data_IF_033294623540
#
_entry.id   IF_033294623540
#
_cell.length_a   1.000
_cell.length_b   1.000
_cell.length_c   1.000
_cell.angle_alpha   90.00
_cell.angle_beta   90.00
_cell.angle_gamma   90.00
#
_symmetry.space_group_name_H-M   'P 1'
#
loop_
_entity.id
_entity.type
_entity.pdbx_description
1 polymer ?
#
# COMPACT_ATOMS: atom_id res chain seq x y z
N UNK A 1 -0.35 -14.09 -18.52
CA UNK A 1 -0.32 -13.47 -16.97
C UNK A 1 0.89 -14.18 -16.58
N UNK A 2 1.86 -13.24 -15.97
CA UNK A 2 3.63 -14.55 -16.02
C UNK A 2 3.02 -15.47 -15.15
N UNK A 3 3.95 -16.06 -14.53
CA UNK A 3 4.19 -17.10 -13.16
C UNK A 3 3.74 -16.13 -11.78
N UNK A 4 4.51 -14.76 -12.09
CA UNK A 4 4.40 -14.19 -10.32
C UNK A 4 3.12 -14.17 -10.31
N UNK A 5 2.77 -12.62 -11.09
CA UNK A 5 1.19 -12.23 -11.40
C UNK A 5 0.35 -13.61 -10.98
N UNK A 6 0.31 -14.95 -11.27
CA UNK A 6 -0.84 -16.12 -10.36
C UNK A 6 0.03 -16.40 -9.12
N UNK A 7 0.84 -16.43 -9.22
CA UNK A 7 1.39 -16.34 -7.51
C UNK A 7 1.05 -15.33 -6.80
N UNK A 8 1.30 -14.26 -7.24
CA UNK A 8 0.19 -13.19 -6.16
C UNK A 8 -0.91 -13.42 -5.84
N UNK A 9 -1.53 -13.71 -7.33
CA UNK A 9 -2.67 -13.84 -6.67
C UNK A 9 -3.67 -14.82 -5.78
N UNK A 10 -2.47 -15.82 -5.89
CA UNK A 10 -2.92 -16.90 -4.83
C UNK A 10 -2.61 -16.27 -3.71
N UNK A 11 -1.39 -15.76 -3.26
CA UNK A 11 -0.70 -15.01 -1.93
C UNK A 11 -1.82 -14.57 -1.30
N UNK A 12 -2.62 -12.99 -2.48
CA UNK A 12 -3.39 -12.58 -1.73
C UNK A 12 -5.14 -12.84 -1.31
N UNK A 13 -5.50 -14.04 -2.61
CA UNK A 13 -6.46 -15.04 -1.61
C UNK A 13 -6.25 -15.96 -0.42
N UNK A 14 -5.04 -16.54 -0.44
CA UNK A 14 -4.48 -16.74 0.84
C UNK A 14 -5.07 -15.87 2.11
N UNK A 15 -4.13 -14.65 2.12
CA UNK A 15 -4.48 -13.62 2.98
C UNK A 15 -5.27 -12.77 3.23
N UNK A 16 -6.15 -13.53 2.35
CA UNK A 16 -8.17 -12.84 2.09
C UNK A 16 -7.96 -11.23 1.66
N UNK A 17 -6.94 -11.00 1.31
CA UNK A 17 -7.25 -9.44 0.73
C UNK A 17 -7.86 -9.71 -0.98
N UNK A 18 -8.72 -10.27 -1.50
CA UNK A 18 -9.40 -10.71 -2.39
C UNK A 18 -10.71 -10.23 -1.87
N UNK A 19 -11.03 -10.33 -0.21
CA UNK A 19 -12.25 -10.28 0.06
C UNK A 19 -12.33 -8.69 0.70
N UNK A 20 -13.53 -7.73 0.01
CA UNK A 20 -14.00 -6.76 0.32
C UNK A 20 -14.60 -6.05 1.35
N UNK A 21 -14.67 -7.43 2.52
CA UNK A 21 -15.02 -7.27 3.85
C UNK A 21 -13.76 -6.67 4.49
N UNK A 22 -12.41 -7.04 4.54
CA UNK A 22 -11.18 -6.65 4.90
C UNK A 22 -11.25 -5.19 5.15
N UNK A 23 -11.70 -4.43 3.72
CA UNK A 23 -11.32 -2.74 3.35
C UNK A 23 -12.56 -2.00 3.70
N UNK A 24 -13.72 -2.59 4.43
CA UNK A 24 -14.73 -1.98 4.97
C UNK A 24 -15.52 -2.17 6.18
N UNK A 25 -15.19 -2.97 6.96
CA UNK A 25 -14.93 -3.23 8.25
C UNK A 25 -15.03 -2.11 9.24
N UNK A 26 -15.90 -1.87 9.93
CA UNK A 26 -15.73 -0.98 11.55
C UNK A 26 -14.33 -0.68 12.21
N UNK A 27 -13.14 -0.63 11.87
CA UNK A 27 -12.29 -0.13 12.43
C UNK A 27 -12.32 1.13 13.55
N UNK A 28 -11.76 1.22 14.33
CA UNK A 28 -12.44 1.96 15.67
C UNK A 28 -11.10 3.39 15.14
N UNK A 29 -9.94 3.25 14.40
CA UNK A 29 -9.26 4.40 13.82
C UNK A 29 -8.76 3.97 12.65
N UNK A 30 -7.58 2.86 12.24
CA UNK A 30 -7.25 2.54 11.27
C UNK A 30 -6.50 1.01 11.36
N UNK A 31 -6.09 0.54 9.92
CA UNK A 31 -5.81 -0.56 10.17
C UNK A 31 -4.98 -0.52 9.32
N UNK A 32 -3.89 -1.32 9.38
CA UNK A 32 -2.64 -1.54 8.54
C UNK A 32 -2.36 -3.29 7.74
N UNK A 33 -3.30 -3.78 6.86
CA UNK A 33 -3.47 -4.58 6.54
C UNK A 33 -2.07 -5.29 5.66
N UNK A 34 -1.08 -6.11 6.11
CA UNK A 34 -0.39 -6.58 5.08
C UNK A 34 -0.22 -7.25 4.14
N UNK A 35 0.10 -7.18 2.99
CA UNK A 35 0.33 -7.78 1.89
C UNK A 35 0.62 -9.22 1.93
N UNK A 36 1.60 -9.44 2.73
CA UNK A 36 2.00 -11.23 3.58
C UNK A 36 2.22 -10.90 4.56
N UNK A 37 1.58 -11.98 5.21
CA UNK A 37 2.25 -12.04 6.56
C UNK A 37 3.28 -13.02 7.06
N UNK A 38 3.61 -13.82 6.26
CA UNK A 38 4.80 -15.24 6.52
C UNK A 38 5.71 -14.74 5.38
N UNK A 39 7.39 -15.23 5.72
CA UNK A 39 8.38 -15.15 4.78
C UNK A 39 8.19 -16.15 3.83
N UNK A 40 7.53 -17.41 4.28
CA UNK A 40 7.67 -18.92 3.39
C UNK A 40 5.98 -18.47 2.56
N UNK A 41 5.85 -17.33 2.74
CA UNK A 41 4.32 -16.90 1.76
C UNK A 41 4.52 -16.26 0.01
N UNK A 42 5.90 -15.60 0.28
CA UNK A 42 6.48 -15.11 -0.90
C UNK A 42 8.03 -15.41 -1.26
N UNK A 43 7.92 -16.94 -0.65
CA UNK A 43 9.26 -17.55 -0.97
C UNK A 43 9.20 -17.98 -2.88
N UNK A 44 8.31 -17.66 -3.20
CA UNK A 44 8.55 -18.09 -4.85
C UNK A 44 8.51 -16.72 -5.45
N UNK A 45 8.98 -15.73 -4.84
CA UNK A 45 9.77 -14.04 -5.25
C UNK A 45 11.22 -14.35 -5.34
N UNK A 46 11.86 -15.87 -4.70
CA UNK A 46 13.15 -16.17 -4.41
C UNK A 46 14.56 -15.49 -5.22
N UNK A 47 13.77 -15.80 -6.78
CA UNK A 47 14.76 -15.48 -7.93
C UNK A 47 14.73 -13.80 -8.75
N UNK A 48 13.73 -13.31 -7.81
CA UNK A 48 13.71 -11.79 -8.12
C UNK A 48 14.80 -10.86 -7.48
N UNK A 49 15.44 -10.16 -8.31
CA UNK A 49 16.45 -8.66 -7.18
C UNK A 49 14.95 -8.13 -6.34
N UNK A 50 16.04 -7.55 -5.65
CA UNK A 50 15.11 -6.63 -4.54
C UNK A 50 14.03 -5.62 -5.43
N UNK A 51 14.84 -4.83 -6.39
CA UNK A 51 13.66 -3.85 -7.56
C UNK A 51 12.37 -4.47 -8.11
N UNK A 52 12.70 -6.10 -8.78
CA UNK A 52 11.80 -6.72 -9.16
C UNK A 52 10.72 -6.92 -8.44
N UNK A 53 10.84 -7.55 -7.04
CA UNK A 53 10.08 -7.77 -6.24
C UNK A 53 9.35 -6.92 -5.63
N UNK A 54 10.42 -5.57 -5.20
CA UNK A 54 8.92 -4.26 -4.41
C UNK A 54 8.37 -3.40 -6.25
N UNK A 55 8.71 -3.64 -7.15
CA UNK A 55 8.35 -3.45 -8.32
C UNK A 55 6.92 -4.33 -8.49
N UNK A 56 6.55 -5.53 -8.25
CA UNK A 56 5.61 -6.10 -8.30
C UNK A 56 4.43 -6.26 -7.39
N UNK A 57 5.09 -5.67 -5.63
CA UNK A 57 4.28 -5.59 -4.54
C UNK A 57 3.35 -4.21 -4.84
N UNK A 58 4.21 -3.38 -5.36
CA UNK A 58 3.83 -1.97 -5.37
C UNK A 58 2.38 -1.31 -6.66
N UNK A 59 2.96 -2.62 -7.90
CA UNK A 59 1.94 -2.76 -8.73
C UNK A 59 0.68 -3.36 -8.14
N UNK A 60 1.15 -4.44 -7.59
CA UNK A 60 -0.42 -5.22 -6.99
C UNK A 60 -1.01 -4.68 -5.66
N UNK A 61 0.00 -3.81 -4.67
CA UNK A 61 -0.68 -3.26 -3.56
C UNK A 61 -1.67 -1.75 -4.28
N UNK A 62 -1.12 -1.29 -5.28
CA UNK A 62 -1.73 -0.33 -6.16
C UNK A 62 -2.90 -0.71 -6.72
N UNK A 63 -2.88 -1.53 -7.54
CA UNK A 63 -4.12 -2.57 -8.13
C UNK A 63 -5.35 -2.64 -6.90
N UNK A 64 -4.71 -2.66 -5.65
CA UNK A 64 -5.97 -3.37 -4.44
C UNK A 64 -6.51 -1.95 -3.81
N UNK A 65 -5.94 -0.93 -4.09
CA UNK A 65 -5.92 0.62 -3.41
C UNK A 65 -6.95 0.74 -4.54
N UNK A 66 -6.46 0.90 -5.79
CA UNK A 66 -7.27 1.73 -6.76
C UNK A 66 -8.74 0.86 -6.79
N UNK A 67 -8.67 -0.41 -6.65
CA UNK A 67 -9.93 -1.02 -6.93
C UNK A 67 -10.68 -1.30 -5.46
N UNK A 68 -10.37 -0.90 -4.72
CA UNK A 68 -11.09 -0.69 -3.12
C UNK A 68 -11.25 0.48 -2.69
N UNK A 69 -10.57 1.83 -3.52
CA UNK A 69 -11.27 2.82 -3.68
C UNK A 69 -12.43 3.02 -4.42
N UNK A 70 -12.40 2.26 -6.28
CA UNK A 70 -13.47 2.50 -6.68
C UNK A 70 -14.94 1.94 -6.11
N UNK A 71 -14.51 0.74 -5.30
CA UNK A 71 -15.77 0.00 -4.65
C UNK A 71 -16.20 0.57 -3.90
N UNK A 72 -15.41 1.30 -2.89
CA UNK A 72 -16.23 2.28 -1.84
C UNK A 72 -17.43 3.06 -1.96
N UNK A 73 -17.92 3.32 -3.20
CA UNK A 73 -19.11 3.75 -4.07
C UNK A 73 -19.93 3.05 -4.04
N UNK A 74 -19.56 1.89 -3.41
CA UNK A 74 -20.73 0.79 -3.96
C UNK A 74 -21.45 0.20 -2.45
N UNK A 75 -20.25 0.56 -1.40
CA UNK A 75 -20.11 -0.03 0.31
C UNK A 75 -20.66 0.95 1.15
N UNK A 76 -19.83 1.94 0.67
CA UNK A 76 -20.44 3.17 1.61
C UNK A 76 -21.53 4.51 1.21
N UNK A 77 -22.34 4.66 2.06
CA UNK A 77 -22.86 6.06 1.93
C UNK A 77 -22.19 7.46 1.19
N UNK A 78 -22.13 8.08 0.96
CA UNK A 78 -21.94 9.48 -0.06
C UNK A 78 -20.82 10.55 1.37
N UNK A 79 -21.43 9.99 2.60
CA UNK A 79 -20.62 10.79 3.51
C UNK A 79 -19.42 10.00 4.29
N UNK A 80 -19.49 8.72 4.01
CA UNK A 80 -18.58 7.78 4.70
C UNK A 80 -17.39 7.75 3.59
N UNK A 81 -18.13 7.74 2.23
CA UNK A 81 -17.05 7.92 0.96
C UNK A 81 -15.72 8.58 1.22
N UNK A 82 -16.85 9.69 1.78
CA UNK A 82 -15.69 11.16 1.75
C UNK A 82 -14.71 11.57 2.81
N UNK A 83 -15.12 10.03 4.06
CA UNK A 83 -14.19 9.82 5.03
C UNK A 83 -13.34 9.00 4.89
N UNK A 84 -13.52 7.83 3.60
CA UNK A 84 -12.61 7.19 3.56
C UNK A 84 -11.81 7.46 3.30
N UNK A 85 -10.57 6.31 3.84
CA UNK A 85 -9.72 6.66 2.84
C UNK A 85 -8.42 5.35 3.14
N UNK A 86 -7.74 5.06 1.96
CA UNK A 86 -7.20 4.18 1.73
C UNK A 86 -5.69 4.01 1.11
N UNK A 87 -4.53 3.24 1.26
CA UNK A 87 -3.10 3.95 0.58
C UNK A 87 -2.87 2.50 0.64
N UNK A 88 -1.60 2.12 0.29
CA UNK A 88 -0.32 1.35 0.41
C UNK A 88 0.94 2.65 1.12
N UNK A 89 1.16 1.15 2.14
CA UNK A 89 2.83 2.28 2.54
C UNK A 89 3.64 1.15 2.62
N UNK A 90 5.35 1.51 3.01
CA UNK A 90 5.80 0.83 2.41
C UNK A 90 7.05 1.06 3.82
N UNK A 91 7.40 0.22 4.30
CA UNK A 91 7.93 0.04 5.23
C UNK A 91 9.21 -1.47 5.21
N UNK A 92 10.32 -1.62 6.29
CA UNK A 92 11.37 -2.79 6.28
C UNK A 92 12.55 -2.15 5.42
N UNK A 93 12.36 -1.02 5.05
CA UNK A 93 14.22 -0.21 4.28
C UNK A 93 15.38 -0.62 5.28
N UNK A 94 15.36 -0.97 6.31
CA UNK A 94 17.03 -1.70 7.03
C UNK A 94 16.79 -3.44 7.37
N UNK A 95 15.95 -4.11 7.07
CA UNK A 95 15.54 -5.17 6.66
C UNK A 95 16.58 -5.75 5.76
N UNK A 96 17.55 -6.70 6.35
CA UNK A 96 18.15 -7.37 5.00
C UNK A 96 17.86 -8.81 5.33
N UNK A 97 17.24 -8.97 6.08
CA UNK A 97 16.62 -10.82 5.89
C UNK A 97 15.65 -10.88 5.03
N UNK A 98 14.91 -10.03 4.51
CA UNK A 98 13.86 -9.95 3.95
C UNK A 98 13.93 -10.02 2.22
N UNK A 99 14.91 -9.00 1.98
CA UNK A 99 15.86 -8.98 0.98
C UNK A 99 14.32 -8.41 0.08
N UNK A 100 13.58 -7.39 0.39
CA UNK A 100 12.61 -6.54 -0.14
C UNK A 100 11.76 -5.92 1.25
N UNK A 101 11.13 -4.60 0.56
CA UNK A 101 9.82 -3.82 1.35
C UNK A 101 9.12 -4.81 1.89
N UNK A 102 8.34 -4.12 3.06
CA UNK A 102 7.50 -4.69 3.97
C UNK A 102 6.20 -3.66 3.29
N UNK A 103 5.61 -4.12 2.54
CA UNK A 103 4.31 -3.31 2.08
C UNK A 103 2.94 -3.52 2.77
N UNK A 104 2.22 -3.05 3.17
CA UNK A 104 0.85 -2.35 3.89
C UNK A 104 -0.27 -1.87 3.32
N UNK A 105 -1.33 -2.04 3.34
CA UNK A 105 -2.44 -1.50 2.81
C UNK A 105 -2.68 -0.99 3.95
N UNK A 106 -3.01 0.37 4.29
CA UNK A 106 -3.56 1.21 5.26
C UNK A 106 -4.50 2.43 4.62
N UNK A 107 -6.04 1.76 5.85
CA UNK A 107 -7.12 2.43 5.77
C UNK A 107 -8.03 2.77 7.05
N UNK A 108 -8.84 4.06 6.54
CA UNK A 108 -9.60 4.32 7.83
C UNK A 108 -10.83 4.99 7.30
N UNK A 109 -11.82 4.89 7.86
CA UNK A 109 -13.22 5.41 7.90
C UNK A 109 -12.88 6.98 8.55
N UNK A 110 -11.88 7.77 8.86
CA UNK A 110 -11.92 8.82 9.47
C UNK A 110 -10.95 9.34 8.86
N UNK A 111 -10.81 9.96 7.65
CA UNK A 111 -9.54 10.31 7.01
C UNK A 111 -9.08 11.61 7.45
N UNK A 112 -10.12 12.26 7.41
CA UNK A 112 -9.99 13.75 8.05
C UNK A 112 -8.68 13.71 9.38
N UNK A 113 -9.26 12.64 10.80
CA UNK A 113 -8.43 12.73 11.90
C UNK A 113 -7.04 11.76 11.52
N UNK A 114 -7.26 10.71 10.62
CA UNK A 114 -5.87 9.90 9.70
C UNK A 114 -4.71 11.00 9.50
N UNK A 115 -5.52 11.67 8.81
CA UNK A 115 -4.37 12.91 7.99
C UNK A 115 -3.72 13.71 8.80
N UNK A 116 -4.06 14.27 10.03
CA UNK A 116 -3.60 14.96 10.70
C UNK A 116 -2.71 14.19 11.87
N UNK A 117 -2.45 13.11 11.82
CA UNK A 117 -1.95 12.34 12.89
C UNK A 117 -0.63 11.90 11.84
N UNK A 118 -0.55 11.69 10.34
CA UNK A 118 0.23 10.80 9.76
C UNK A 118 1.24 11.97 9.22
N UNK A 119 0.28 13.66 9.28
CA UNK A 119 1.45 14.38 8.89
C UNK A 119 1.76 14.00 7.28
N UNK A 120 1.56 13.67 6.19
CA UNK A 120 2.11 13.13 5.15
C UNK A 120 2.32 14.49 4.12
N UNK A 121 4.09 14.15 4.47
CA UNK A 121 4.92 15.39 3.60
C UNK A 121 5.76 14.48 2.26
N UNK A 122 6.14 15.50 1.34
CA UNK A 122 7.09 15.30 0.59
C UNK A 122 8.53 15.75 1.05
N UNK A 123 9.29 14.78 1.13
CA UNK A 123 10.50 14.88 1.65
C UNK A 123 11.88 14.87 1.25
N UNK A 124 11.36 14.46 0.11
CA UNK A 124 13.01 14.13 -1.22
C UNK A 124 13.69 13.15 -0.55
N UNK A 125 13.29 12.06 0.44
CA UNK A 125 14.34 11.34 0.97
C UNK A 125 14.51 10.26 0.10
N UNK A 126 15.42 9.45 -0.39
CA UNK A 126 16.47 8.18 -1.08
C UNK A 126 15.16 7.45 -1.21
N UNK A 127 14.44 7.11 -0.06
CA UNK A 127 13.29 6.36 -0.17
C UNK A 127 11.94 6.44 -1.00
N UNK A 128 11.55 8.05 -0.77
CA UNK A 128 10.86 8.48 -1.39
C UNK A 128 11.00 8.72 -2.85
N UNK A 129 12.46 9.17 -2.96
CA UNK A 129 12.29 8.84 -4.16
C UNK A 129 12.56 7.46 -5.44
N UNK A 130 13.54 6.63 -4.36
CA UNK A 130 13.10 4.84 -5.00
C UNK A 130 12.07 4.39 -5.79
N UNK A 131 10.66 4.84 -4.71
CA UNK A 131 9.66 4.44 -5.02
C UNK A 131 8.74 4.99 -6.12
N UNK A 132 9.06 6.55 -6.27
CA UNK A 132 8.99 7.04 -7.10
C UNK A 132 9.32 6.79 -8.62
N UNK A 133 10.47 6.34 -8.31
CA UNK A 133 11.36 5.60 -9.75
C UNK A 133 10.74 4.36 -10.27
N UNK A 134 9.99 3.84 -9.00
CA UNK A 134 9.38 1.90 -9.42
C UNK A 134 7.99 2.68 -10.05
N UNK A 135 7.31 3.53 -9.39
CA UNK A 135 5.89 3.94 -10.42
C UNK A 135 5.82 4.72 -11.16
N UNK A 136 7.40 5.39 -11.71
CA UNK A 136 7.42 5.98 -13.16
C UNK A 136 8.03 4.83 -14.16
N UNK A 137 8.52 3.63 -13.67
CA UNK A 137 8.87 1.95 -14.39
C UNK A 137 7.84 1.53 -14.54
N UNK A 138 6.58 1.65 -13.78
CA UNK A 138 4.97 1.11 -13.51
C UNK A 138 4.26 1.88 -14.46
N UNK A 139 4.31 2.73 -14.96
CA UNK A 139 3.79 3.88 -15.31
C UNK A 139 2.35 3.91 -14.86
N UNK A 140 2.59 4.01 -13.69
CA UNK A 140 1.36 4.38 -12.35
C UNK A 140 1.52 5.77 -11.64
N UNK A 141 0.95 6.74 -12.94
CA UNK A 141 0.84 8.70 -12.86
C UNK A 141 0.08 8.91 -11.54
N UNK A 142 -0.89 7.81 -11.52
CA UNK A 142 -1.56 8.26 -10.75
C UNK A 142 -1.78 8.38 -8.93
N UNK A 143 -0.41 8.04 -8.87
CA UNK A 143 -0.16 7.65 -7.18
C UNK A 143 1.14 9.03 -7.40
N UNK A 144 1.25 9.61 -6.06
CA UNK A 144 1.85 10.28 -5.56
C UNK A 144 2.72 9.44 -4.13
N UNK A 145 3.46 10.06 -3.83
CA UNK A 145 4.38 9.36 -3.18
C UNK A 145 4.74 10.29 -1.76
N UNK A 146 4.64 9.92 -0.41
CA UNK A 146 4.97 10.48 0.99
C UNK A 146 5.22 10.21 1.91
N UNK A 147 5.99 11.04 2.80
CA UNK A 147 6.72 10.26 4.04
C UNK A 147 5.73 11.01 5.52
N UNK A 148 5.62 10.20 6.44
CA UNK A 148 5.28 11.06 8.19
C UNK A 148 6.10 11.57 8.40
N UNK A 149 5.78 12.56 8.76
CA UNK A 149 6.43 13.60 9.95
C UNK A 149 6.89 12.72 11.23
N UNK A 150 7.57 12.03 11.10
CA UNK A 150 8.52 11.84 12.84
C UNK A 150 8.96 10.55 13.22
N UNK A 151 9.70 10.37 12.33
CA UNK A 151 10.65 8.87 13.11
C UNK A 151 11.90 8.56 12.45
N UNK A 152 12.88 9.74 12.75
CA UNK A 152 14.10 8.56 12.17
C UNK A 152 14.31 7.23 12.35
N UNK A 153 13.78 6.63 13.03
CA UNK A 153 14.74 4.94 13.41
C UNK A 153 13.19 4.31 12.01
N UNK A 154 12.09 4.58 11.99
CA UNK A 154 10.81 3.95 11.20
C UNK A 154 11.04 4.38 9.83
N UNK A 155 11.39 4.60 8.91
CA UNK A 155 11.35 5.21 7.90
C UNK A 155 10.22 4.64 7.04
N UNK A 156 8.91 5.10 7.33
CA UNK A 156 7.79 4.78 6.07
C UNK A 156 7.23 5.50 5.11
N UNK A 157 7.33 5.46 4.41
CA UNK A 157 6.66 5.78 2.78
C UNK A 157 5.16 5.33 2.26
N UNK A 158 4.33 5.89 2.19
CA UNK A 158 2.92 6.28 1.78
C UNK A 158 2.73 6.55 0.54
N UNK A 159 2.19 5.18 -0.87
CA UNK A 159 1.61 5.62 -1.88
C UNK A 159 0.79 5.75 -2.08
N UNK A 160 -0.25 6.73 -2.55
CA UNK A 160 -1.15 7.55 -2.16
C UNK A 160 -1.71 7.69 -3.63
N UNK A 161 -3.25 7.03 -4.11
CA UNK A 161 -3.99 7.59 -5.08
C UNK A 161 -4.40 9.13 -5.27
N UNK A 162 -3.72 10.17 -5.98
CA UNK A 162 -4.31 11.40 -6.14
C UNK A 162 -5.74 11.82 -5.65
N UNK A 163 -6.60 10.58 -6.61
CA UNK A 163 -8.21 11.29 -6.16
C UNK A 163 -8.78 11.05 -4.92
N UNK A 164 -8.00 10.31 -3.89
CA UNK A 164 -8.18 10.37 -2.33
C UNK A 164 -8.03 11.08 -1.55
N UNK A 165 -6.36 12.46 -1.69
CA UNK A 165 -6.15 13.09 -1.49
C UNK A 165 -6.65 14.11 -1.48
N UNK A 166 -7.21 14.49 -3.26
CA UNK A 166 -7.95 15.77 -3.49
C UNK A 166 -9.66 15.60 -3.66
N UNK A 167 -10.10 14.28 -2.95
CA UNK A 167 -11.62 14.24 -2.60
C UNK A 167 -11.99 14.37 -0.95
#
# INVERSE_FOLDING_TARGET
MNNFDREMERLLHKEGLDKVDVYYADYDTFEEVPLFSRWNHISFLSSLSFDEKNKLFIKKGTELVSYSYEKSKEYLDKDEQKDYFICMSLTGWNDCEINCLTPNIVLSRRKGWLLTHLKLKKTGSDEERLVKQYLSSLALTDFDVFASEGGKANKRVYVVQNSIIDA
#
